data_IF_432072756633
#
_entry.id   IF_432072756633
#
_cell.length_a   1.000
_cell.length_b   1.000
_cell.length_c   1.000
_cell.angle_alpha   90.00
_cell.angle_beta   90.00
_cell.angle_gamma   90.00
#
_symmetry.space_group_name_H-M   'P 1'
#
loop_
_entity.id
_entity.type
_entity.pdbx_description
1 polymer ?
#
# COMPACT_ATOMS: atom_id res chain seq x y z
N UNK A 1 -12.51 -11.62 4.51
CA UNK A 1 -12.00 -10.15 4.81
C UNK A 1 -11.01 -9.62 4.77
N UNK A 2 -11.18 -8.09 3.77
CA UNK A 2 -9.99 -7.87 3.91
C UNK A 2 -9.34 -6.58 4.75
N UNK A 3 -8.37 -6.63 4.83
CA UNK A 3 -7.37 -5.68 5.82
C UNK A 3 -7.68 -4.56 5.00
N UNK A 4 -7.47 -3.48 6.30
CA UNK A 4 -7.80 -1.54 6.40
C UNK A 4 -5.97 -1.78 5.15
N UNK A 5 -5.43 -2.05 5.36
CA UNK A 5 -4.14 -1.79 4.61
C UNK A 5 -4.28 -2.03 3.04
N UNK A 6 -4.59 -3.15 2.99
CA UNK A 6 -5.31 -3.82 1.57
C UNK A 6 -6.02 -2.63 0.60
N UNK A 7 -7.65 -2.62 1.80
CA UNK A 7 -8.45 -1.32 1.04
C UNK A 7 -7.91 -0.13 0.76
N UNK A 8 -7.23 0.28 1.54
CA UNK A 8 -6.22 1.69 1.24
C UNK A 8 -5.33 2.00 0.62
N UNK A 9 -4.77 0.76 0.12
CA UNK A 9 -3.51 0.76 -1.11
C UNK A 9 -4.02 0.69 -1.99
N UNK A 10 -5.35 -0.27 -2.41
CA UNK A 10 -6.11 -0.51 -3.48
C UNK A 10 -6.99 1.07 -3.64
N UNK A 11 -7.39 1.73 -2.67
CA UNK A 11 -7.81 3.03 -2.67
C UNK A 11 -7.12 3.96 -3.57
N UNK A 12 -5.56 4.21 -2.78
CA UNK A 12 -4.53 5.24 -3.38
C UNK A 12 -4.27 4.52 -4.65
N UNK A 13 -3.95 3.64 -4.93
CA UNK A 13 -3.84 3.13 -6.47
C UNK A 13 -4.68 3.86 -7.27
N UNK A 14 -5.75 3.41 -7.01
CA UNK A 14 -6.76 3.60 -7.96
C UNK A 14 -7.06 4.82 -8.17
N UNK A 15 -6.63 6.12 -7.21
CA UNK A 15 -7.08 7.31 -6.88
C UNK A 15 -5.61 7.97 -8.25
N UNK A 16 -4.65 7.81 -8.08
CA UNK A 16 -3.68 7.68 -8.76
C UNK A 16 -3.65 7.44 -10.20
N UNK A 17 -4.34 6.51 -10.51
CA UNK A 17 -4.61 5.35 -11.72
C UNK A 17 -3.17 4.75 -11.95
N UNK A 18 -2.36 4.23 -10.68
CA UNK A 18 -1.87 3.62 -10.86
C UNK A 18 -1.63 1.85 -10.69
N UNK A 19 -0.76 1.70 -11.66
CA UNK A 19 -0.90 -0.31 -11.77
C UNK A 19 0.55 -0.79 -10.15
N UNK A 20 -0.17 -1.86 -9.63
CA UNK A 20 0.10 -2.80 -9.35
C UNK A 20 2.16 -3.22 -9.73
N UNK A 21 2.30 -2.90 -10.85
CA UNK A 21 3.62 -3.48 -10.87
C UNK A 21 4.26 -2.20 -11.45
N UNK A 22 3.64 -0.80 -11.66
CA UNK A 22 4.28 0.43 -11.17
C UNK A 22 4.77 0.84 -9.61
N UNK A 23 3.78 0.47 -9.24
CA UNK A 23 4.28 0.55 -7.46
C UNK A 23 5.37 -0.38 -6.94
N UNK A 24 5.90 -1.49 -7.86
CA UNK A 24 6.36 -2.52 -7.27
C UNK A 24 7.54 -2.49 -7.55
N UNK A 25 7.53 -1.49 -8.97
CA UNK A 25 9.18 -0.81 -9.30
C UNK A 25 10.03 0.56 -8.47
N UNK A 26 8.76 1.55 -8.12
CA UNK A 26 9.01 2.17 -7.23
C UNK A 26 9.37 1.73 -5.53
N UNK A 27 8.98 0.90 -5.10
CA UNK A 27 8.92 0.54 -4.26
C UNK A 27 10.07 -0.76 -3.95
N UNK A 28 10.39 -1.49 -5.01
CA UNK A 28 11.38 -2.67 -4.94
C UNK A 28 10.80 -4.11 -4.45
N UNK A 29 9.81 -4.09 -4.52
CA UNK A 29 8.97 -5.17 -3.77
C UNK A 29 7.93 -5.76 -5.45
N UNK A 30 7.76 -7.15 -5.24
CA UNK A 30 7.25 -8.06 -6.12
C UNK A 30 5.92 -7.76 -6.33
N UNK A 31 5.61 -7.30 -7.91
CA UNK A 31 4.56 -7.10 -8.13
C UNK A 31 2.92 -7.93 -7.76
N UNK A 32 3.26 -9.43 -7.93
CA UNK A 32 2.50 -10.54 -7.19
C UNK A 32 2.52 -10.25 -5.04
N UNK A 33 3.55 -9.34 -4.71
CA UNK A 33 3.26 -9.36 -3.49
C UNK A 33 2.40 -7.94 -3.38
N UNK A 34 2.53 -6.83 -4.26
CA UNK A 34 1.56 -5.87 -4.13
C UNK A 34 0.22 -6.03 -4.24
N UNK A 35 0.08 -7.76 -5.30
CA UNK A 35 -1.34 -7.72 -5.45
C UNK A 35 -1.76 -8.79 -4.16
N UNK A 36 -1.25 -9.60 -3.63
CA UNK A 36 -1.28 -9.93 -2.53
C UNK A 36 -2.00 -9.10 -0.92
N UNK A 37 -1.41 -8.21 -1.38
CA UNK A 37 -1.49 -6.82 -0.19
C UNK A 37 -2.73 -6.46 -0.42
N UNK A 38 -3.16 -5.88 -1.93
CA UNK A 38 -4.68 -5.12 -2.50
C UNK A 38 -5.88 -6.23 -1.83
N UNK A 39 -5.57 -7.52 -2.29
CA UNK A 39 -6.41 -8.45 -2.19
C UNK A 39 -6.60 -9.29 -0.38
N UNK A 40 -6.22 -8.25 0.55
CA UNK A 40 -5.82 -8.34 1.95
C UNK A 40 -5.85 -9.55 2.14
N UNK A 41 -4.88 -10.70 1.61
CA UNK A 41 -4.82 -12.09 1.67
C UNK A 41 -3.74 -12.08 3.04
N UNK A 42 -2.55 -11.33 2.86
CA UNK A 42 -1.36 -11.01 3.50
C UNK A 42 -0.95 -9.76 4.22
N UNK A 43 -0.68 -9.58 5.50
CA UNK A 43 -0.38 -8.46 6.36
C UNK A 43 1.11 -8.28 5.57
N UNK A 44 1.77 -6.51 5.33
CA UNK A 44 3.20 -6.60 4.93
C UNK A 44 3.76 -6.43 6.53
N UNK A 45 5.31 -6.60 6.15
CA UNK A 45 5.88 -6.07 7.16
C UNK A 45 6.19 -4.71 7.55
N UNK A 46 6.58 -4.32 8.96
CA UNK A 46 7.26 -2.92 8.82
C UNK A 46 7.77 -2.37 7.89
N UNK A 47 9.00 -3.56 7.16
CA UNK A 47 9.65 -2.64 6.48
C UNK A 47 9.29 -2.50 4.79
N UNK A 48 8.33 -3.24 4.50
CA UNK A 48 7.16 -3.55 3.66
C UNK A 48 6.23 -2.04 3.60
N UNK A 49 5.53 -1.80 4.38
CA UNK A 49 4.85 -0.69 4.73
C UNK A 49 5.59 0.26 4.92
N UNK A 50 7.04 0.73 4.91
CA UNK A 50 7.76 2.13 4.79
C UNK A 50 7.89 2.25 3.57
N UNK A 51 8.43 1.08 2.49
CA UNK A 51 8.61 1.13 1.20
C UNK A 51 7.56 1.73 0.81
N UNK A 52 6.64 1.27 1.07
CA UNK A 52 5.55 1.31 0.01
C UNK A 52 4.70 3.34 0.28
N UNK A 53 4.89 3.18 1.90
CA UNK A 53 4.67 4.95 2.17
C UNK A 53 5.25 5.55 1.45
N UNK A 54 6.73 5.34 1.45
CA UNK A 54 8.05 6.24 0.77
C UNK A 54 7.53 6.28 -0.66
N UNK A 55 6.87 5.49 -1.37
CA UNK A 55 7.05 5.39 -2.32
C UNK A 55 5.81 6.23 -2.99
N UNK A 56 4.37 6.08 -2.08
CA UNK A 56 3.87 6.64 -2.95
C UNK A 56 3.39 8.03 -2.12
N UNK A 57 3.96 8.60 -0.91
CA UNK A 57 4.31 9.66 -0.10
C UNK A 57 3.19 9.87 0.80
N UNK A 58 2.60 8.68 1.43
CA UNK A 58 1.23 9.15 2.28
C UNK A 58 2.14 8.65 3.64
N UNK A 59 0.93 8.86 4.40
CA UNK A 59 1.14 8.16 5.59
C UNK A 59 1.22 7.00 5.48
N UNK A 60 2.05 5.99 6.69
CA UNK A 60 2.46 4.62 6.75
C UNK A 60 1.17 4.56 8.01
N UNK A 61 0.95 5.12 9.17
CA UNK A 61 0.09 5.42 9.84
C UNK A 61 -1.41 5.74 9.03
N UNK A 62 -1.72 5.90 8.05
CA UNK A 62 -3.02 6.15 7.03
C UNK A 62 -3.17 4.70 6.38
N UNK A 63 -1.90 3.93 5.80
CA UNK A 63 -2.36 3.14 5.00
C UNK A 63 -2.71 1.78 6.39
N UNK A 64 -2.09 1.82 7.54
CA UNK A 64 -2.33 1.14 8.77
C UNK A 64 -3.79 1.19 9.30
N UNK A 65 -4.13 2.21 8.86
CA UNK A 65 -5.43 2.20 9.54
C UNK A 65 -5.86 2.93 10.69
N UNK A 66 -4.66 3.69 11.32
CA UNK A 66 -4.39 4.30 12.59
C UNK A 66 -4.25 5.52 12.78
N UNK A 67 -5.01 6.51 11.58
CA UNK A 67 -5.27 7.60 11.57
C UNK A 67 -6.58 7.44 10.34
N UNK A 68 -7.41 8.51 10.24
CA UNK A 68 -8.25 8.72 8.88
C UNK A 68 -7.46 9.72 7.97
N UNK A 69 -6.39 10.70 8.43
CA UNK A 69 -5.87 11.21 7.75
C UNK A 69 -4.78 11.08 6.44
N UNK A 70 -4.60 11.44 5.74
CA UNK A 70 -3.73 10.87 4.54
C UNK A 70 -2.40 11.82 4.57
N UNK A 71 -1.94 12.04 5.35
CA UNK A 71 -0.83 12.99 5.75
C UNK A 71 0.69 12.66 4.99
N UNK A 72 0.95 13.60 4.16
CA UNK A 72 1.71 13.61 3.42
C UNK A 72 3.20 14.39 3.95
#
# INVERSE_FOLDING_TARGET
MGSVFGERLARILGERDMSNAELARRCGIHPNTIGVYVAGSHEPTAGKVAAISKALGVSADWLLGLTEEDTR
#
